data_IF_131616702434
#
_entry.id   IF_131616702434
#
_cell.length_a   1.000
_cell.length_b   1.000
_cell.length_c   1.000
_cell.angle_alpha   90.00
_cell.angle_beta   90.00
_cell.angle_gamma   90.00
#
_symmetry.space_group_name_H-M   'P 1'
#
loop_
_entity.id
_entity.type
_entity.pdbx_description
1 polymer ?
#
# COMPACT_ATOMS: atom_id res chain seq x y z
N UNK A 1 58.28 -37.20 22.15
CA UNK A 1 57.55 -38.50 22.66
C UNK A 1 56.24 -37.45 23.69
N UNK A 2 55.04 -38.36 23.77
CA UNK A 2 54.28 -37.90 24.91
C UNK A 2 53.17 -36.96 24.70
N UNK A 3 52.31 -36.05 24.37
CA UNK A 3 51.00 -36.45 24.78
C UNK A 3 50.70 -36.05 26.31
N UNK A 4 50.03 -34.93 26.23
CA UNK A 4 48.57 -34.74 27.32
C UNK A 4 47.92 -33.16 26.69
N UNK A 5 46.67 -32.71 26.44
CA UNK A 5 45.22 -33.25 26.43
C UNK A 5 44.42 -33.07 27.72
N UNK A 6 43.06 -32.11 27.28
CA UNK A 6 41.85 -32.08 27.79
C UNK A 6 42.20 -31.21 28.90
N UNK A 7 41.32 -29.92 29.32
CA UNK A 7 40.04 -30.72 29.28
C UNK A 7 39.09 -28.96 28.52
N UNK A 8 37.76 -29.42 27.94
CA UNK A 8 36.93 -28.00 27.32
C UNK A 8 36.06 -27.81 28.87
N UNK A 9 35.24 -26.68 28.27
CA UNK A 9 33.85 -26.51 29.41
C UNK A 9 33.43 -25.28 28.56
N UNK A 10 33.35 -25.40 27.07
CA UNK A 10 32.25 -24.03 26.62
C UNK A 10 30.66 -24.39 26.57
N UNK A 11 30.25 -23.85 27.20
CA UNK A 11 28.60 -23.95 27.89
C UNK A 11 27.83 -23.44 26.61
N UNK A 12 27.59 -24.35 25.52
CA UNK A 12 26.80 -24.13 24.37
C UNK A 12 25.23 -24.03 25.09
N UNK A 13 24.41 -22.94 25.12
CA UNK A 13 23.62 -22.68 25.91
C UNK A 13 22.99 -22.41 24.22
N UNK A 14 22.48 -23.42 23.50
CA UNK A 14 21.35 -23.92 22.54
C UNK A 14 20.32 -23.35 22.68
N UNK A 15 20.15 -21.91 22.82
CA UNK A 15 18.76 -21.26 22.72
C UNK A 15 17.89 -22.00 21.68
N UNK A 16 16.74 -22.16 21.59
CA UNK A 16 15.74 -22.79 20.47
C UNK A 16 15.62 -21.50 19.94
N UNK A 17 15.93 -21.36 18.95
CA UNK A 17 15.35 -20.20 18.32
C UNK A 17 14.28 -20.82 17.23
N UNK A 18 12.83 -20.37 17.49
CA UNK A 18 11.73 -20.88 17.28
C UNK A 18 11.87 -19.80 15.59
N UNK A 19 11.78 -20.64 14.75
CA UNK A 19 11.42 -20.29 13.64
C UNK A 19 10.45 -20.40 13.37
N UNK A 20 9.21 -19.01 13.42
CA UNK A 20 7.82 -18.99 13.47
C UNK A 20 7.39 -19.25 12.12
N UNK A 21 6.88 -20.27 11.34
CA UNK A 21 6.06 -20.16 10.29
C UNK A 21 5.89 -19.18 9.94
N UNK A 22 6.01 -18.19 9.38
CA UNK A 22 5.22 -16.94 8.68
C UNK A 22 3.96 -17.05 7.83
N UNK A 23 3.04 -17.37 8.15
CA UNK A 23 1.43 -17.86 7.94
C UNK A 23 1.34 -16.82 6.65
N UNK A 24 1.36 -17.02 5.55
CA UNK A 24 1.37 -16.21 4.46
C UNK A 24 -0.37 -16.03 4.14
N UNK A 25 -0.59 -14.83 4.52
CA UNK A 25 -1.92 -14.44 4.51
C UNK A 25 -2.78 -15.13 3.04
N UNK A 26 -3.94 -15.60 2.98
CA UNK A 26 -4.60 -15.94 1.93
C UNK A 26 -5.53 -14.88 1.40
N UNK A 27 -5.36 -14.63 0.43
CA UNK A 27 -5.89 -13.63 0.07
C UNK A 27 -7.31 -14.14 -1.33
N UNK A 28 -8.23 -13.99 -1.44
CA UNK A 28 -9.20 -14.20 -2.61
C UNK A 28 -10.18 -13.19 -3.02
N UNK A 29 -9.78 -13.30 -4.40
CA UNK A 29 -10.55 -12.55 -5.18
C UNK A 29 -11.83 -12.81 -5.75
N UNK A 30 -13.00 -12.04 -5.22
CA UNK A 30 -14.21 -12.43 -5.63
C UNK A 30 -14.69 -11.30 -6.57
N UNK A 31 -14.83 -11.92 -7.90
CA UNK A 31 -15.00 -11.32 -8.74
C UNK A 31 -17.03 -11.58 -8.63
N UNK A 32 -17.23 -9.90 -8.77
CA UNK A 32 -19.13 -9.74 -8.88
C UNK A 32 -19.30 -9.11 -10.29
N UNK A 33 -18.00 -9.07 -11.32
CA UNK A 33 -18.56 -8.79 -12.83
C UNK A 33 -20.01 -9.33 -13.55
N UNK A 34 -20.59 -8.41 -14.48
CA UNK A 34 -21.39 -9.36 -15.18
C UNK A 34 -21.00 -10.11 -16.33
N UNK A 35 -21.74 -11.14 -17.10
CA UNK A 35 -21.73 -11.75 -18.00
C UNK A 35 -21.04 -10.91 -19.30
N UNK A 36 -19.60 -11.18 -19.41
CA UNK A 36 -19.19 -10.63 -21.17
C UNK A 36 -18.12 -9.27 -20.25
N UNK A 37 -18.46 -8.12 -19.34
CA UNK A 37 -17.85 -7.63 -19.21
C UNK A 37 -16.39 -7.53 -17.48
N UNK A 38 -15.73 -6.82 -17.41
CA UNK A 38 -14.66 -7.15 -16.73
C UNK A 38 -13.59 -8.21 -16.52
N UNK A 39 -14.13 -8.64 -15.47
CA UNK A 39 -13.11 -10.19 -15.61
C UNK A 39 -13.76 -11.22 -16.58
N UNK A 40 -14.75 -11.22 -16.61
CA UNK A 40 -15.36 -12.06 -17.55
C UNK A 40 -15.85 -12.04 -19.26
N UNK A 41 -14.93 -10.53 -19.07
CA UNK A 41 -14.76 -9.81 -20.84
C UNK A 41 -14.12 -11.39 -21.65
N UNK A 42 -14.53 -11.78 -22.59
CA UNK A 42 -14.73 -12.67 -23.68
C UNK A 42 -13.62 -12.62 -25.06
N UNK A 43 -13.57 -10.92 -25.25
CA UNK A 43 -12.58 -9.94 -26.26
C UNK A 43 -11.55 -10.49 -26.31
N UNK A 44 -10.95 -11.67 -27.28
CA UNK A 44 -9.90 -12.03 -27.58
C UNK A 44 -8.69 -11.36 -27.42
N UNK A 45 -7.35 -11.79 -26.34
CA UNK A 45 -6.30 -11.17 -26.22
C UNK A 45 -5.25 -12.41 -26.70
N UNK A 46 -3.83 -11.70 -26.94
CA UNK A 46 -2.82 -12.20 -27.04
C UNK A 46 -1.83 -12.43 -25.70
N UNK A 47 -1.00 -13.64 -24.98
CA UNK A 47 -0.66 -13.49 -23.86
C UNK A 47 0.57 -12.45 -23.99
N UNK A 48 0.59 -11.81 -22.89
CA UNK A 48 1.41 -10.50 -22.79
C UNK A 48 2.17 -10.06 -21.13
N UNK A 49 3.55 -9.71 -21.53
CA UNK A 49 3.96 -9.61 -20.35
C UNK A 49 4.35 -11.11 -19.55
N UNK A 50 4.08 -12.37 -20.06
CA UNK A 50 3.92 -13.04 -18.99
C UNK A 50 2.62 -13.71 -18.52
N UNK A 51 1.53 -12.97 -18.34
CA UNK A 51 0.23 -13.09 -18.00
C UNK A 51 0.24 -14.22 -19.22
N UNK A 52 -0.53 -15.51 -18.95
CA UNK A 52 -0.96 -16.25 -20.20
C UNK A 52 -2.29 -15.98 -20.50
N UNK A 53 -3.21 -14.91 -20.23
CA UNK A 53 -4.85 -15.14 -20.33
C UNK A 53 -4.79 -15.10 -21.72
N UNK A 54 -6.18 -15.73 -22.45
CA UNK A 54 -6.21 -14.93 -24.21
C UNK A 54 -7.33 -14.46 -24.46
N UNK A 55 -8.50 -13.78 -23.23
CA UNK A 55 -9.06 -12.82 -23.37
C UNK A 55 -8.84 -11.36 -22.30
N UNK A 56 -9.02 -10.60 -22.86
CA UNK A 56 -8.72 -9.63 -21.34
C UNK A 56 -9.46 -9.66 -20.68
N UNK A 57 -10.43 -10.32 -20.05
CA UNK A 57 -11.04 -11.08 -18.68
C UNK A 57 -10.09 -11.46 -17.78
N UNK A 58 -10.20 -12.73 -18.57
CA UNK A 58 -8.95 -13.49 -18.27
C UNK A 58 -7.52 -12.98 -17.88
N UNK A 59 -7.12 -12.18 -18.49
CA UNK A 59 -5.81 -11.23 -18.03
C UNK A 59 -6.13 -10.74 -17.30
N UNK A 60 -7.22 -9.41 -16.99
CA UNK A 60 -7.29 -8.87 -15.88
C UNK A 60 -7.72 -9.86 -14.54
N UNK A 61 -8.41 -10.94 -14.44
CA UNK A 61 -8.12 -11.75 -13.34
C UNK A 61 -7.07 -12.65 -12.81
N UNK A 62 -5.82 -12.58 -13.97
CA UNK A 62 -4.61 -13.19 -13.79
C UNK A 62 -3.76 -12.15 -13.08
N UNK A 63 -3.68 -11.11 -13.08
CA UNK A 63 -3.33 -9.91 -12.71
C UNK A 63 -3.90 -9.48 -11.35
N UNK A 64 -5.24 -9.60 -10.77
CA UNK A 64 -5.62 -8.92 -9.75
C UNK A 64 -5.19 -10.59 -8.55
N UNK A 65 -5.57 -11.94 -9.21
CA UNK A 65 -4.44 -13.50 -8.47
C UNK A 65 -3.20 -12.53 -7.87
N UNK A 66 -2.28 -12.34 -9.24
CA UNK A 66 -1.02 -11.87 -9.23
C UNK A 66 -0.89 -10.86 -7.88
N UNK A 67 -1.65 -9.94 -7.88
CA UNK A 67 -1.23 -9.12 -6.72
C UNK A 67 -1.76 -9.65 -5.57
N UNK A 68 -2.71 -10.33 -5.29
CA UNK A 68 -3.21 -10.85 -4.32
C UNK A 68 -2.04 -12.22 -3.72
N UNK A 69 -1.27 -12.55 -4.63
CA UNK A 69 -0.13 -13.79 -4.42
C UNK A 69 0.77 -12.71 -3.75
N UNK A 70 1.01 -11.87 -4.45
CA UNK A 70 2.55 -10.90 -3.86
C UNK A 70 2.00 -10.45 -2.70
N UNK A 71 1.02 -9.56 -2.57
CA UNK A 71 0.25 -9.60 -0.86
C UNK A 71 0.56 -10.64 -0.03
N UNK A 72 0.12 -11.72 -0.08
CA UNK A 72 -0.44 -12.81 0.59
C UNK A 72 1.33 -13.33 0.95
N UNK A 73 2.18 -13.16 0.30
CA UNK A 73 3.86 -13.53 0.66
C UNK A 73 4.49 -12.67 1.42
N UNK A 74 3.89 -11.36 1.52
CA UNK A 74 4.33 -10.16 2.26
C UNK A 74 3.33 -10.14 3.51
N UNK A 75 2.15 -10.59 3.52
CA UNK A 75 1.72 -10.43 4.74
C UNK A 75 1.39 -11.55 5.83
N UNK A 76 1.87 -11.91 7.07
CA UNK A 76 1.28 -12.98 7.78
C UNK A 76 -0.29 -12.80 8.54
N UNK A 77 -1.02 -13.63 7.94
CA UNK A 77 -2.22 -13.76 8.32
C UNK A 77 -3.20 -15.05 8.14
N UNK A 78 -3.53 -15.45 9.79
CA UNK A 78 -4.58 -16.63 9.35
C UNK A 78 -5.55 -16.46 9.18
N UNK A 79 -6.29 -15.48 8.69
CA UNK A 79 -7.36 -15.41 8.61
C UNK A 79 -7.45 -14.88 7.52
N UNK A 80 -8.45 -15.78 6.25
CA UNK A 80 -8.56 -15.34 4.66
C UNK A 80 -8.92 -13.56 4.48
N UNK A 81 -8.16 -13.27 3.57
CA UNK A 81 -8.51 -11.57 3.48
C UNK A 81 -9.48 -11.43 2.03
N UNK A 82 -10.50 -10.97 1.88
CA UNK A 82 -12.16 -11.28 0.74
C UNK A 82 -11.79 -9.87 -0.08
N UNK A 83 -11.42 -9.71 -1.49
CA UNK A 83 -11.24 -8.57 -2.01
C UNK A 83 -12.85 -8.78 -3.28
N UNK A 84 -13.64 -8.27 -2.90
CA UNK A 84 -15.17 -7.88 -3.51
C UNK A 84 -14.35 -6.86 -4.73
N UNK A 85 -13.99 -7.59 -5.76
CA UNK A 85 -13.67 -6.69 -7.13
C UNK A 85 -14.07 -7.12 -8.30
N UNK A 86 -14.57 -5.79 -9.25
CA UNK A 86 -15.19 -5.52 -10.13
C UNK A 86 -14.24 -4.36 -11.11
N UNK A 87 -14.67 -4.26 -12.66
CA UNK A 87 -13.85 -3.94 -13.47
C UNK A 87 -14.81 -2.94 -13.92
N UNK A 88 -15.51 -1.89 -13.70
CA UNK A 88 -16.08 -1.22 -13.88
C UNK A 88 -15.89 0.53 -14.56
N UNK A 89 -16.73 0.95 -15.05
CA UNK A 89 -16.57 2.10 -15.81
C UNK A 89 -16.06 3.16 -14.56
N UNK A 90 -15.80 4.06 -14.54
CA UNK A 90 -15.01 5.15 -13.42
C UNK A 90 -14.76 6.29 -14.34
N UNK A 91 -15.14 7.70 -12.95
CA UNK A 91 -14.89 8.56 -13.80
C UNK A 91 -13.71 9.03 -14.32
N UNK A 92 -13.78 9.97 -15.94
CA UNK A 92 -12.35 10.24 -17.03
C UNK A 92 -13.26 10.79 -17.34
N UNK A 93 -11.62 11.55 -18.51
CA UNK A 93 -12.16 12.66 -19.69
C UNK A 93 -10.65 11.94 -20.32
N UNK A 94 -10.64 12.79 -21.58
CA UNK A 94 -9.53 12.38 -22.49
C UNK A 94 -7.80 13.08 -21.79
N UNK A 95 -7.65 13.80 -20.88
CA UNK A 95 -6.77 14.03 -20.20
C UNK A 95 -6.07 13.17 -18.88
N UNK A 96 -7.82 13.45 -18.07
CA UNK A 96 -7.55 12.55 -16.65
C UNK A 96 -8.75 11.23 -16.26
N UNK A 97 -8.05 10.15 -15.77
CA UNK A 97 -8.81 9.27 -15.25
C UNK A 97 -8.85 8.55 -14.02
N UNK A 98 -9.66 8.50 -12.92
CA UNK A 98 -9.82 7.53 -11.75
C UNK A 98 -9.29 6.35 -12.07
N UNK A 99 -8.05 5.72 -11.85
CA UNK A 99 -7.33 4.36 -12.34
C UNK A 99 -8.48 3.31 -11.72
N UNK A 100 -8.49 3.30 -10.40
CA UNK A 100 -9.00 2.59 -9.31
C UNK A 100 -9.74 3.01 -8.50
N UNK A 101 -9.94 2.65 -7.37
CA UNK A 101 -10.74 2.95 -6.24
C UNK A 101 -10.98 1.82 -4.98
N UNK A 102 -10.11 1.38 -4.46
CA UNK A 102 -10.56 0.62 -3.05
C UNK A 102 -10.43 0.92 -1.70
N UNK A 103 -11.05 -0.04 -1.16
CA UNK A 103 -11.04 0.22 0.42
C UNK A 103 -11.92 -0.88 1.62
N UNK A 104 -11.66 -0.40 3.09
CA UNK A 104 -12.48 -1.53 4.00
C UNK A 104 -13.74 -1.64 3.30
N UNK A 105 -14.50 -2.24 3.15
CA UNK A 105 -16.01 -2.88 3.37
C UNK A 105 -16.54 -2.04 5.04
N UNK A 106 -15.70 -3.20 5.73
CA UNK A 106 -16.55 -2.81 7.19
C UNK A 106 -14.96 -2.31 7.87
N UNK A 107 -15.09 -1.42 9.14
CA UNK A 107 -14.21 -1.43 10.24
C UNK A 107 -15.09 -1.26 11.18
N UNK A 108 -13.84 -1.94 12.35
CA UNK A 108 -14.00 -2.70 13.77
C UNK A 108 -13.33 -1.75 14.69
N UNK A 109 -13.53 -2.29 16.07
CA UNK A 109 -12.72 -1.09 16.99
C UNK A 109 -13.13 -1.75 18.28
N UNK A 110 -12.58 -2.24 19.45
CA UNK A 110 -12.49 -2.68 20.66
C UNK A 110 -12.47 -3.83 20.90
N UNK A 111 -12.91 -4.82 19.44
CA UNK A 111 -12.48 -6.36 19.63
C UNK A 111 -11.28 -6.79 20.57
N UNK A 112 -11.96 -8.50 20.70
CA UNK A 112 -10.03 -8.92 21.21
C UNK A 112 -8.94 -8.66 20.40
N UNK A 113 -8.17 -8.38 21.59
CA UNK A 113 -6.41 -8.37 21.04
C UNK A 113 -6.12 -7.07 19.92
N UNK A 114 -7.06 -6.03 19.55
CA UNK A 114 -6.97 -4.74 19.46
C UNK A 114 -5.87 -3.65 20.23
N UNK A 115 -5.38 -3.36 19.87
CA UNK A 115 -3.53 -2.92 20.38
C UNK A 115 -4.02 -1.83 21.16
N UNK A 116 -5.12 -0.97 20.64
CA UNK A 116 -5.68 0.61 21.18
C UNK A 116 -7.38 0.58 21.33
N UNK A 117 -7.89 1.10 22.21
CA UNK A 117 -9.15 1.20 22.39
C UNK A 117 -9.71 2.46 21.97
N UNK A 118 -10.99 2.55 21.13
CA UNK A 118 -11.71 3.27 20.98
C UNK A 118 -10.42 4.11 19.50
N UNK A 119 -10.78 2.96 18.82
CA UNK A 119 -9.36 3.07 17.47
C UNK A 119 -9.84 1.83 16.68
N UNK A 120 -10.63 2.75 15.39
CA UNK A 120 -10.96 1.72 13.87
C UNK A 120 -9.85 1.38 13.37
N UNK A 121 -9.92 0.08 13.17
CA UNK A 121 -9.22 -0.86 11.95
C UNK A 121 -9.79 -1.47 10.92
N UNK A 122 -9.42 -1.39 9.74
CA UNK A 122 -9.94 -1.69 8.32
C UNK A 122 -10.37 -3.45 8.69
N UNK A 123 -11.63 -3.95 8.27
CA UNK A 123 -11.68 -5.21 8.88
C UNK A 123 -10.39 -6.35 8.35
N UNK A 124 -9.75 -6.21 7.68
CA UNK A 124 -8.77 -7.45 7.14
C UNK A 124 -7.68 -7.29 8.39
N UNK A 125 -6.77 -5.99 8.75
CA UNK A 125 -6.26 -6.00 9.91
C UNK A 125 -6.97 -6.39 10.71
N UNK A 126 -8.27 -5.80 11.33
CA UNK A 126 -8.58 -6.36 12.58
C UNK A 126 -8.88 -7.78 12.33
N UNK A 127 -9.49 -8.29 11.81
CA UNK A 127 -9.80 -9.78 11.67
C UNK A 127 -8.13 -11.00 11.73
N UNK A 128 -7.43 -10.04 11.42
CA UNK A 128 -6.32 -10.68 11.44
C UNK A 128 -5.72 -10.26 12.61
N UNK A 129 -5.88 -9.29 13.09
CA UNK A 129 -5.56 -9.25 15.41
C UNK A 129 -6.51 -9.78 16.01
N UNK A 130 -7.83 -10.24 15.73
CA UNK A 130 -8.41 -11.06 16.31
C UNK A 130 -8.01 -12.65 16.48
N UNK A 131 -7.49 -12.83 15.26
CA UNK A 131 -7.13 -14.16 15.16
C UNK A 131 -8.40 -15.29 14.35
N UNK A 132 -9.32 -14.33 13.97
CA UNK A 132 -10.92 -14.67 13.77
C UNK A 132 -11.40 -13.50 12.76
N UNK A 133 -12.35 -14.12 11.65
CA UNK A 133 -13.18 -13.04 11.08
C UNK A 133 -14.22 -12.60 12.01
N UNK A 134 -14.21 -11.56 11.85
CA UNK A 134 -14.86 -10.37 12.90
C UNK A 134 -16.37 -9.88 11.95
N UNK A 135 -15.97 -10.02 10.69
CA UNK A 135 -17.50 -9.75 9.99
C UNK A 135 -18.03 -11.35 9.01
N UNK A 136 -18.11 -12.27 9.82
CA UNK A 136 -18.57 -13.83 9.36
C UNK A 136 -19.02 -13.95 8.08
N UNK A 137 -18.09 -14.08 6.56
CA UNK A 137 -18.48 -14.38 5.17
C UNK A 137 -18.79 -13.08 4.70
N UNK A 138 -18.94 -11.78 5.00
CA UNK A 138 -18.31 -10.54 4.69
C UNK A 138 -17.19 -10.75 3.16
N UNK A 139 -17.17 -9.95 2.76
CA UNK A 139 -15.85 -9.42 1.77
C UNK A 139 -14.93 -8.09 2.94
N UNK A 140 -13.96 -8.34 3.16
CA UNK A 140 -13.26 -7.49 4.06
C UNK A 140 -12.95 -6.30 2.95
N UNK A 141 -12.55 -5.98 1.80
CA UNK A 141 -11.98 -5.04 1.02
C UNK A 141 -13.28 -5.06 -0.71
N UNK A 142 -13.68 -3.92 -0.97
CA UNK A 142 -14.05 -3.64 -2.34
C UNK A 142 -13.07 -2.39 -2.99
N UNK A 143 -13.07 -3.25 -3.58
CA UNK A 143 -12.20 -2.53 -4.89
C UNK A 143 -12.50 -2.33 -6.37
N UNK A 144 -12.53 -1.44 -7.03
CA UNK A 144 -13.00 -1.22 -9.01
C UNK A 144 -11.99 -0.55 -9.63
N UNK A 145 -11.38 -0.89 -10.97
CA UNK A 145 -10.81 -0.43 -11.52
C UNK A 145 -11.67 -0.01 -13.19
N UNK A 146 -10.99 1.33 -13.69
CA UNK A 146 -11.75 1.57 -14.49
C UNK A 146 -11.45 1.01 -16.20
N UNK A 147 -13.03 0.39 -16.16
CA UNK A 147 -13.06 -0.57 -17.70
C UNK A 147 -12.76 0.58 -18.76
N UNK A 148 -13.17 1.98 -19.25
CA UNK A 148 -13.32 3.18 -19.65
C UNK A 148 -12.28 3.12 -20.53
N UNK A 149 -10.15 2.98 -19.80
CA UNK A 149 -9.59 3.06 -20.42
C UNK A 149 -8.63 2.34 -21.53
N UNK A 150 -9.32 0.90 -22.14
CA UNK A 150 -9.27 0.08 -23.03
C UNK A 150 -9.68 0.89 -24.15
N UNK A 151 -9.05 1.13 -25.39
CA UNK A 151 -9.05 1.02 -26.38
C UNK A 151 -10.00 2.39 -26.85
N UNK A 152 -9.85 3.61 -26.41
CA UNK A 152 -10.93 4.64 -26.57
C UNK A 152 -9.93 5.58 -26.64
N UNK A 153 -10.92 7.38 -26.62
CA UNK A 153 -10.40 8.35 -27.11
C UNK A 153 -10.72 9.49 -26.14
N UNK A 154 -11.48 8.86 -24.96
CA UNK A 154 -12.39 10.24 -24.31
C UNK A 154 -12.22 9.50 -22.80
N UNK A 155 -11.29 8.85 -22.06
CA UNK A 155 -10.58 8.34 -20.98
C UNK A 155 -9.23 8.39 -20.89
N UNK A 156 -8.20 8.92 -20.55
CA UNK A 156 -6.93 9.13 -21.22
C UNK A 156 -6.64 8.64 -22.73
N UNK A 157 -6.79 9.54 -23.66
CA UNK A 157 -7.14 9.60 -24.92
C UNK A 157 -5.54 8.90 -25.34
N UNK A 158 -5.42 7.83 -25.96
CA UNK A 158 -4.11 7.46 -26.76
C UNK A 158 -3.01 6.52 -25.76
N UNK A 159 -3.83 5.92 -24.88
CA UNK A 159 -3.79 4.94 -23.49
C UNK A 159 -4.52 4.12 -23.41
N UNK A 160 -3.91 2.80 -22.70
CA UNK A 160 -5.01 1.57 -22.43
C UNK A 160 -4.31 0.92 -21.35
N UNK A 161 -4.53 -0.01 -20.58
CA UNK A 161 -4.16 -0.65 -19.70
C UNK A 161 -3.08 -1.80 -19.76
N UNK A 162 -1.94 -1.75 -19.71
CA UNK A 162 -0.97 -2.83 -19.61
C UNK A 162 -1.28 -4.07 -19.14
N UNK A 163 -1.37 -5.28 -19.67
CA UNK A 163 -1.82 -6.56 -18.60
C UNK A 163 -0.79 -7.21 -18.44
N UNK A 164 0.48 -7.53 -18.84
CA UNK A 164 1.44 -7.90 -18.47
C UNK A 164 2.12 -8.16 -16.57
N UNK A 165 3.00 -8.89 -16.45
CA UNK A 165 3.31 -9.22 -14.88
C UNK A 165 4.77 -8.01 -15.22
N UNK A 166 5.52 -7.65 -16.07
CA UNK A 166 7.10 -7.55 -15.96
C UNK A 166 6.98 -6.01 -16.46
N UNK A 167 6.44 -4.97 -16.15
CA UNK A 167 7.49 -3.50 -16.14
C UNK A 167 7.78 -2.95 -17.67
N UNK A 168 6.82 -3.49 -18.72
CA UNK A 168 7.02 -3.60 -20.43
C UNK A 168 5.75 -2.59 -20.34
N UNK A 169 5.25 -1.85 -20.21
CA UNK A 169 4.19 -0.85 -20.46
C UNK A 169 4.18 0.02 -21.50
N UNK A 170 5.44 0.60 -21.92
CA UNK A 170 5.59 1.24 -22.39
C UNK A 170 5.16 2.91 -22.54
N UNK A 171 4.02 2.88 -23.45
CA UNK A 171 3.21 3.96 -23.02
C UNK A 171 1.73 3.68 -22.84
N UNK A 172 1.19 2.61 -22.15
CA UNK A 172 0.10 1.94 -21.72
C UNK A 172 0.57 2.37 -20.04
N UNK A 173 -1.39 2.35 -19.18
CA UNK A 173 -0.66 2.19 -17.78
C UNK A 173 -0.47 1.06 -17.29
N UNK A 174 0.73 0.33 -16.38
CA UNK A 174 0.60 -0.76 -15.94
C UNK A 174 -0.30 -1.10 -14.77
N UNK A 175 -1.59 -1.81 -14.98
CA UNK A 175 -2.44 -2.42 -13.98
C UNK A 175 -1.93 -2.58 -12.41
N UNK A 176 -0.48 -3.53 -12.84
CA UNK A 176 0.26 -4.17 -11.38
C UNK A 176 0.33 -2.97 -10.35
N UNK A 177 0.62 -2.30 -10.46
CA UNK A 177 1.07 -0.98 -9.64
C UNK A 177 -0.22 -0.80 -8.97
N UNK A 178 -0.95 -0.30 -9.64
CA UNK A 178 -2.46 0.02 -9.60
C UNK A 178 -2.97 -1.02 -8.77
N UNK A 179 -2.64 -2.21 -9.18
CA UNK A 179 -3.76 -3.31 -7.77
C UNK A 179 -3.29 -3.31 -6.24
N UNK A 180 -1.35 -3.44 -6.74
CA UNK A 180 -0.97 -3.71 -5.19
C UNK A 180 -1.10 -2.03 -4.34
N UNK A 181 -1.17 -0.84 -4.98
CA UNK A 181 -1.64 0.60 -4.06
C UNK A 181 -3.35 0.62 -3.69
N UNK A 182 -4.32 0.11 -4.83
CA UNK A 182 -5.54 0.11 -4.47
C UNK A 182 -6.11 -1.22 -3.12
N UNK A 183 -4.95 -2.17 -3.18
CA UNK A 183 -5.19 -3.25 -2.32
C UNK A 183 -4.45 -2.86 -1.01
N UNK A 184 -3.83 -2.05 -1.35
CA UNK A 184 -2.90 -1.50 0.54
C UNK A 184 -4.16 -0.15 0.87
N UNK A 185 -4.59 0.34 0.29
CA UNK A 185 -5.85 0.52 0.77
C UNK A 185 -6.66 0.08 1.78
N UNK A 186 -7.52 -1.15 1.04
CA UNK A 186 -8.47 -1.94 1.97
C UNK A 186 -7.53 -2.50 2.98
N UNK A 187 -6.50 -3.29 3.11
CA UNK A 187 -5.53 -3.67 3.88
C UNK A 187 -4.76 -2.70 5.27
N UNK A 188 -5.47 -1.94 5.25
CA UNK A 188 -5.31 -0.40 6.20
C UNK A 188 -4.30 -0.02 5.80
N UNK A 189 -3.50 0.59 4.88
CA UNK A 189 -3.12 1.56 4.38
C UNK A 189 -3.59 3.02 3.65
N UNK A 190 -4.47 2.85 4.91
CA UNK A 190 -5.59 4.75 4.23
C UNK A 190 -5.92 4.97 5.70
N UNK A 191 -6.53 6.30 5.81
CA UNK A 191 -6.94 7.24 6.76
C UNK A 191 -8.54 6.82 6.63
N UNK A 192 -9.06 6.84 7.78
CA UNK A 192 -11.14 6.87 7.89
C UNK A 192 -10.95 8.78 7.89
N UNK A 193 -10.36 9.47 8.41
CA UNK A 193 -10.36 10.97 8.38
C UNK A 193 -10.83 11.71 7.01
N UNK A 194 -12.04 11.92 6.68
CA UNK A 194 -12.17 13.24 5.89
C UNK A 194 -11.51 14.46 5.64
N UNK A 195 -10.92 13.99 3.99
CA UNK A 195 -9.52 14.90 3.93
C UNK A 195 -10.22 16.74 3.64
N UNK A 196 -11.63 16.59 3.70
CA UNK A 196 -11.86 17.95 2.70
C UNK A 196 -12.59 18.78 4.56
N UNK A 197 -12.57 18.35 5.64
CA UNK A 197 -13.03 18.75 7.13
C UNK A 197 -11.96 18.25 8.05
N UNK A 198 -11.23 17.58 7.87
CA UNK A 198 -10.20 16.87 9.27
C UNK A 198 -11.14 16.07 10.31
N UNK A 199 -12.87 15.47 9.45
CA UNK A 199 -13.14 14.97 10.64
C UNK A 199 -12.56 13.33 10.72
N UNK A 200 -12.72 12.74 11.71
CA UNK A 200 -12.42 11.43 12.17
C UNK A 200 -13.97 10.67 11.98
N UNK A 201 -13.97 9.52 11.21
CA UNK A 201 -14.66 8.87 11.02
C UNK A 201 -15.98 8.49 12.36
N UNK A 202 -16.62 8.71 13.09
CA UNK A 202 -17.60 8.56 14.12
C UNK A 202 -17.14 9.22 15.41
N UNK A 203 -16.11 10.44 15.14
CA UNK A 203 -15.34 11.11 16.13
C UNK A 203 -14.42 9.98 16.91
N UNK A 204 -14.07 9.08 16.58
CA UNK A 204 -12.49 8.16 17.01
C UNK A 204 -11.60 8.24 15.32
N UNK A 205 -10.58 8.06 16.16
CA UNK A 205 -9.49 8.12 15.22
C UNK A 205 -9.43 6.10 14.67
N UNK A 206 -8.67 6.12 13.41
CA UNK A 206 -8.07 5.04 12.92
C UNK A 206 -6.70 4.32 13.51
N UNK A 207 -6.16 3.10 12.85
CA UNK A 207 -4.70 2.61 13.26
C UNK A 207 -3.86 3.38 12.02
N UNK A 208 -4.06 3.94 11.20
CA UNK A 208 -3.28 4.75 10.20
C UNK A 208 -3.08 5.98 10.20
N UNK A 209 -3.51 6.96 11.12
CA UNK A 209 -3.32 8.56 10.93
C UNK A 209 -2.97 8.12 13.18
N UNK A 210 -2.60 7.01 13.51
CA UNK A 210 -2.53 7.06 15.10
C UNK A 210 -0.80 7.43 14.72
N UNK A 211 -0.28 7.11 13.35
CA UNK A 211 1.16 7.18 12.65
C UNK A 211 1.65 8.12 12.28
N UNK A 212 0.71 9.52 11.48
CA UNK A 212 0.70 10.08 10.96
C UNK A 212 0.96 11.56 11.25
N UNK A 213 2.09 11.39 11.71
CA UNK A 213 3.07 12.85 12.63
C UNK A 213 2.89 14.44 11.12
N UNK A 214 2.66 15.44 11.84
CA UNK A 214 3.28 16.99 11.61
C UNK A 214 4.59 17.07 12.11
N UNK A 215 5.33 17.36 11.33
CA UNK A 215 6.82 17.79 11.89
C UNK A 215 7.39 19.16 12.41
N UNK A 216 6.02 20.33 11.30
CA UNK A 216 5.62 21.49 11.89
C UNK A 216 5.29 21.99 13.02
N UNK A 217 4.51 20.74 13.51
CA UNK A 217 3.47 20.72 15.28
C UNK A 217 3.61 20.27 16.03
N UNK A 218 4.69 19.15 15.63
CA UNK A 218 4.99 17.91 16.51
C UNK A 218 3.98 17.08 17.36
N UNK A 219 2.79 17.36 15.86
CA UNK A 219 1.65 16.33 16.78
C UNK A 219 0.91 15.06 15.80
N UNK A 220 1.01 13.62 16.85
CA UNK A 220 0.27 13.02 15.35
C UNK A 220 -1.05 13.31 15.20
N UNK A 221 -1.88 13.19 14.12
CA UNK A 221 -3.00 13.37 13.85
C UNK A 221 -4.25 13.18 14.80
N UNK A 222 -4.08 11.96 15.78
CA UNK A 222 -5.45 11.94 16.88
C UNK A 222 -5.05 13.01 17.80
N UNK A 223 -4.69 13.60 17.88
CA UNK A 223 -3.59 14.99 19.33
C UNK A 223 -3.86 16.24 18.15
N UNK A 224 -4.64 16.59 16.83
CA UNK A 224 -5.21 17.33 16.12
C UNK A 224 -6.52 17.68 16.54
N UNK A 225 -6.98 19.08 16.22
CA UNK A 225 -7.93 19.54 16.33
C UNK A 225 -8.57 19.00 14.30
N UNK A 226 -9.71 19.05 13.68
CA UNK A 226 -9.60 18.95 12.51
C UNK A 226 -9.08 19.78 11.75
N UNK A 227 -9.00 21.38 12.25
CA UNK A 227 -8.42 21.76 10.95
C UNK A 227 -6.86 21.87 11.24
N UNK A 228 -6.48 21.43 12.03
CA UNK A 228 -5.35 21.27 11.93
C UNK A 228 -4.70 19.84 10.91
N UNK A 229 -5.49 18.88 11.38
CA UNK A 229 -5.45 17.99 9.75
C UNK A 229 -5.49 18.06 8.70
N UNK A 230 -6.55 18.84 8.08
CA UNK A 230 -6.94 19.93 7.13
C UNK A 230 -5.73 20.71 6.88
N UNK A 231 -4.92 21.15 7.77
CA UNK A 231 -3.94 22.26 7.18
C UNK A 231 -2.77 21.13 7.07
N UNK A 232 -2.37 19.72 7.95
CA UNK A 232 -1.78 18.93 7.89
C UNK A 232 -1.73 18.10 6.35
N UNK A 233 -2.52 17.65 6.31
CA UNK A 233 -2.58 16.85 5.17
C UNK A 233 -2.24 17.41 3.66
N UNK A 234 -1.40 19.19 3.69
CA UNK A 234 -1.23 19.32 2.42
C UNK A 234 0.23 19.88 3.02
N UNK A 235 0.52 19.64 4.03
CA UNK A 235 1.78 20.07 4.68
C UNK A 235 2.86 19.24 4.00
N UNK A 236 3.54 19.38 2.78
CA UNK A 236 4.43 18.82 2.44
C UNK A 236 5.98 18.84 2.20
N UNK A 237 6.16 17.34 2.58
CA UNK A 237 7.80 17.26 3.25
C UNK A 237 7.86 17.49 4.92
N UNK A 238 6.72 17.94 5.80
CA UNK A 238 6.43 17.68 7.34
C UNK A 238 5.61 16.85 7.56
N UNK A 239 4.88 16.26 6.82
CA UNK A 239 3.45 15.37 7.15
C UNK A 239 3.94 14.07 6.55
N UNK A 240 4.55 13.02 7.52
CA UNK A 240 5.22 11.91 7.54
C UNK A 240 4.25 10.85 8.22
N UNK A 241 5.08 9.30 7.86
CA UNK A 241 4.25 8.06 8.53
C UNK A 241 5.43 7.59 9.26
N UNK A 242 5.12 7.66 10.62
CA UNK A 242 6.22 7.11 11.61
C UNK A 242 6.67 5.63 12.71
N UNK A 243 5.57 5.21 11.92
CA UNK A 243 5.45 3.63 12.83
C UNK A 243 6.84 2.83 12.82
N UNK A 244 7.35 1.81 13.91
CA UNK A 244 8.42 1.53 14.15
C UNK A 244 9.00 1.03 12.97
N UNK A 245 8.27 0.13 12.30
CA UNK A 245 8.44 -0.57 10.97
C UNK A 245 9.07 0.16 9.60
N UNK A 246 8.23 1.19 9.37
CA UNK A 246 8.77 2.29 8.43
C UNK A 246 9.81 3.06 8.78
N UNK A 247 9.68 3.46 10.13
CA UNK A 247 11.13 4.30 10.65
C UNK A 247 12.34 3.97 10.94
N UNK A 248 12.35 2.33 11.00
CA UNK A 248 13.56 1.66 11.00
C UNK A 248 13.83 0.70 9.79
N UNK A 249 13.02 0.62 8.60
CA UNK A 249 13.28 0.46 7.46
C UNK A 249 13.79 1.63 6.25
N UNK A 250 13.20 2.64 6.72
CA UNK A 250 13.38 3.97 5.48
C UNK A 250 14.30 3.94 4.73
N UNK A 251 15.54 4.08 5.41
CA UNK A 251 16.84 4.35 5.12
C UNK A 251 17.51 2.81 4.29
N UNK A 252 16.78 2.30 4.14
CA UNK A 252 16.85 0.97 2.87
C UNK A 252 15.79 1.62 1.80
N UNK A 253 14.90 1.71 1.44
CA UNK A 253 14.11 2.87 0.60
C UNK A 253 14.22 3.97 -0.27
N UNK A 254 14.39 4.74 0.91
CA UNK A 254 14.93 6.36 0.42
C UNK A 254 16.06 6.97 0.71
N UNK A 255 16.39 7.34 -0.22
CA UNK A 255 17.51 8.16 -0.03
C UNK A 255 17.58 9.94 0.57
N UNK A 256 18.53 10.10 1.41
CA UNK A 256 18.76 11.44 1.75
C UNK A 256 17.89 12.57 1.00
N UNK A 257 17.15 13.29 1.74
CA UNK A 257 16.87 14.72 1.29
C UNK A 257 18.39 15.74 0.72
N UNK A 258 18.29 15.92 -0.22
CA UNK A 258 19.41 16.46 -1.02
C UNK A 258 19.40 18.27 -0.69
N UNK A 259 20.20 18.47 -0.38
CA UNK A 259 20.65 19.79 0.91
C UNK A 259 21.98 20.75 -0.08
N UNK A 260 21.66 21.71 -0.22
CA UNK A 260 22.53 22.82 -0.69
C UNK A 260 22.75 23.85 0.32
N UNK A 261 24.53 23.32 0.56
CA UNK A 261 25.06 24.81 1.89
C UNK A 261 25.70 25.94 0.87
N UNK A 262 24.79 26.82 1.09
CA UNK A 262 25.46 27.65 1.12
C UNK A 262 26.41 28.54 2.09
N UNK A 263 27.75 29.03 1.11
CA UNK A 263 28.66 29.57 1.98
C UNK A 263 28.30 30.98 1.59
N UNK A 264 28.03 31.67 0.93
CA UNK A 264 27.97 33.21 0.30
C UNK A 264 26.73 33.61 -0.71
N UNK A 265 26.37 34.37 -0.86
CA UNK A 265 26.23 35.45 0.49
C UNK A 265 25.14 35.32 1.55
N UNK A 266 25.50 36.00 2.57
CA UNK A 266 24.75 35.83 3.83
C UNK A 266 23.74 36.52 4.28
N UNK A 267 23.16 36.09 2.66
CA UNK A 267 21.26 36.61 3.21
C UNK A 267 20.18 35.65 2.51
N UNK A 268 20.78 34.23 2.35
CA UNK A 268 19.80 33.32 2.10
C UNK A 268 19.93 32.01 3.71
N UNK A 269 19.50 30.80 3.98
CA UNK A 269 19.84 30.25 4.76
C UNK A 269 21.22 29.38 4.25
N UNK A 270 21.64 29.02 5.34
CA UNK A 270 23.06 28.08 5.36
C UNK A 270 22.76 26.67 4.44
N UNK A 271 22.02 26.19 4.69
CA UNK A 271 21.61 25.32 4.52
C UNK A 271 20.40 25.33 2.98
N UNK A 272 19.81 24.97 2.42
CA UNK A 272 18.68 24.86 1.59
C UNK A 272 18.09 23.19 1.37
N UNK A 273 17.21 22.61 1.32
CA UNK A 273 16.43 21.83 0.43
C UNK A 273 16.62 22.08 -1.34
N UNK A 274 17.26 21.18 -1.90
CA UNK A 274 16.70 21.36 -3.13
C UNK A 274 16.36 19.98 -3.94
N UNK A 275 16.13 19.99 -4.73
CA UNK A 275 15.67 18.80 -5.82
C UNK A 275 17.17 18.63 -6.50
N UNK A 276 16.89 17.44 -7.16
CA UNK A 276 18.06 16.53 -7.70
C UNK A 276 18.71 17.72 -9.13
N UNK A 277 19.87 17.43 -10.05
CA UNK A 277 20.03 18.25 -11.09
C UNK A 277 19.70 17.34 -11.91
N UNK A 278 19.28 17.83 -13.18
CA UNK A 278 19.17 16.72 -14.65
C UNK A 278 20.46 16.65 -14.98
N UNK A 279 21.34 17.40 -14.46
CA UNK A 279 22.76 17.84 -15.18
C UNK A 279 24.28 17.84 -14.23
N UNK A 280 25.44 17.37 -14.59
CA UNK A 280 26.48 16.73 -14.01
C UNK A 280 25.88 15.28 -12.96
N UNK A 281 27.63 15.25 -12.55
CA UNK A 281 27.52 13.73 -11.24
C UNK A 281 25.88 13.51 -10.65
N UNK A 282 25.31 12.91 -10.12
CA UNK A 282 24.74 12.89 -8.90
C UNK A 282 25.12 13.51 -7.47
N UNK A 283 24.21 13.94 -6.76
CA UNK A 283 24.10 13.70 -5.11
C UNK A 283 24.98 13.36 -4.73
N UNK A 284 26.44 12.67 -4.20
CA UNK A 284 26.01 11.65 -3.29
C UNK A 284 26.18 12.01 -1.56
N UNK A 285 25.57 11.23 -0.56
CA UNK A 285 25.64 10.95 0.40
C UNK A 285 27.06 11.31 1.16
N UNK A 286 27.01 11.96 2.17
CA UNK A 286 28.49 12.06 3.05
C UNK A 286 28.74 10.68 3.62
#
# INVERSE_FOLDING_TARGET
MKRIILLLAALLLATPLLIGTTLAATITIVNVDGAGEGFNDNTPAAPVGGNPGTTIGQQRLNLFQHAAGIWGGLLDSTVEIRVESSFDALSCDAGSAVLGSAGPMYVDRDFTNAEWAGTWYHVALGSKRAGSDLVAGGNDIRARFNSDIDNNENCLSGTNWYYGFDGNEGGDVELLPVLLHEMGHGLGFSTLVDEDTGAEFNGLPDTYERHILDNTTGLHWPDMTAGQRVTSAINSGNLVWDGDGVTGASGYFLEGEPKLFNNAPGGLPATMAVGLASFGPPVTSP
#
